data_IF_937644489366
#
_entry.id   IF_937644489366
#
_cell.length_a   1.000
_cell.length_b   1.000
_cell.length_c   1.000
_cell.angle_alpha   90.00
_cell.angle_beta   90.00
_cell.angle_gamma   90.00
#
_symmetry.space_group_name_H-M   'P 1'
#
loop_
_entity.id
_entity.type
_entity.pdbx_description
1 polymer ?
#
# COMPACT_ATOMS: atom_id res chain seq x y z
N UNK A 1 -50.15 -7.54 15.84
CA UNK A 1 -49.60 -7.00 14.61
C UNK A 1 -49.04 -5.70 14.83
N UNK A 2 -49.35 -4.76 15.16
CA UNK A 2 -49.33 -3.75 15.84
C UNK A 2 -47.55 -3.41 16.66
N UNK A 3 -47.63 -3.81 17.79
CA UNK A 3 -46.64 -3.85 18.80
C UNK A 3 -45.36 -4.69 18.20
N UNK A 4 -45.11 -5.83 17.44
CA UNK A 4 -44.39 -6.33 16.74
C UNK A 4 -43.29 -6.02 15.37
N UNK A 5 -44.50 -5.11 15.08
CA UNK A 5 -43.66 -4.09 14.08
C UNK A 5 -42.67 -2.95 14.47
N UNK A 6 -43.22 -2.67 15.75
CA UNK A 6 -42.43 -1.62 16.76
C UNK A 6 -41.03 -1.81 17.21
N UNK A 7 -41.34 -3.13 17.57
CA UNK A 7 -40.01 -4.07 17.96
C UNK A 7 -39.01 -4.12 17.23
N UNK A 8 -39.65 -5.14 15.68
CA UNK A 8 -38.52 -5.01 14.70
C UNK A 8 -38.22 -3.94 14.05
N UNK A 9 -38.72 -2.52 13.82
CA UNK A 9 -38.15 -1.46 13.74
C UNK A 9 -37.59 -0.89 14.54
N UNK A 10 -37.27 -1.03 16.18
CA UNK A 10 -36.51 -0.96 16.75
C UNK A 10 -35.58 -1.50 17.47
N UNK A 11 -35.36 -2.76 16.91
CA UNK A 11 -34.26 -3.61 16.61
C UNK A 11 -33.07 -3.25 15.15
N UNK A 12 -34.11 -2.95 14.21
CA UNK A 12 -33.33 -2.57 12.87
C UNK A 12 -32.76 -1.10 13.05
N UNK A 13 -33.45 -0.18 13.59
CA UNK A 13 -32.62 1.09 13.72
C UNK A 13 -31.68 1.02 14.96
N UNK A 14 -31.45 -0.05 15.99
CA UNK A 14 -30.17 -0.06 16.54
C UNK A 14 -29.15 -0.83 15.79
N UNK A 15 -29.38 -2.00 15.27
CA UNK A 15 -28.57 -2.37 14.38
C UNK A 15 -28.14 -1.54 13.21
N UNK A 16 -29.11 -0.49 12.58
CA UNK A 16 -27.81 0.58 11.63
C UNK A 16 -27.47 1.52 12.79
N UNK A 17 -27.80 2.14 13.63
CA UNK A 17 -26.88 2.76 14.63
C UNK A 17 -25.81 2.24 15.27
N UNK A 18 -25.92 1.10 15.78
CA UNK A 18 -24.40 0.21 16.16
C UNK A 18 -23.73 0.27 14.94
N UNK A 19 -23.97 0.17 13.59
CA UNK A 19 -23.31 -0.05 12.51
C UNK A 19 -22.79 0.81 11.85
N UNK A 20 -23.61 2.16 11.87
CA UNK A 20 -22.91 3.47 11.78
C UNK A 20 -21.83 4.22 12.87
N UNK A 21 -21.85 3.94 13.97
CA UNK A 21 -20.89 4.56 15.17
C UNK A 21 -19.84 3.21 14.93
N UNK A 22 -20.04 1.85 14.73
CA UNK A 22 -18.80 0.93 14.77
C UNK A 22 -17.95 1.72 13.60
N UNK A 23 -18.45 1.91 12.07
CA UNK A 23 -17.92 2.54 11.24
C UNK A 23 -17.31 4.01 11.31
N UNK A 24 -18.11 4.70 12.05
CA UNK A 24 -17.77 6.01 11.99
C UNK A 24 -16.45 6.25 13.16
N UNK A 25 -16.39 5.00 14.06
CA UNK A 25 -15.18 4.59 15.14
C UNK A 25 -14.03 4.09 14.25
N UNK A 26 -13.69 3.59 13.21
CA UNK A 26 -13.17 2.95 12.01
C UNK A 26 -12.14 3.93 11.55
N UNK A 27 -13.39 4.87 10.51
CA UNK A 27 -12.61 6.44 10.09
C UNK A 27 -11.96 7.22 10.66
N UNK A 28 -12.84 7.64 12.01
CA UNK A 28 -11.80 8.11 12.80
C UNK A 28 -10.40 7.94 13.39
N UNK A 29 -10.47 6.34 13.32
CA UNK A 29 -9.04 5.65 13.74
C UNK A 29 -7.93 5.84 12.65
N UNK A 30 -8.32 5.76 11.22
CA UNK A 30 -7.74 6.06 9.97
C UNK A 30 -6.75 7.25 10.14
N UNK A 31 -8.22 8.34 10.52
CA UNK A 31 -7.41 9.56 10.57
C UNK A 31 -6.40 9.91 11.62
N UNK A 32 -6.63 9.35 13.03
CA UNK A 32 -5.52 9.09 14.08
C UNK A 32 -4.01 8.79 13.35
N UNK A 33 -4.44 7.79 12.94
CA UNK A 33 -3.51 6.95 11.86
C UNK A 33 -2.36 7.98 11.64
N UNK A 34 -3.20 8.47 10.35
CA UNK A 34 -2.62 8.99 9.35
C UNK A 34 -1.67 10.21 9.84
N UNK A 35 -2.40 11.30 11.12
CA UNK A 35 -1.99 12.35 12.09
C UNK A 35 -0.47 11.50 13.02
N UNK A 36 -0.37 10.26 13.11
CA UNK A 36 0.60 9.67 13.44
C UNK A 36 1.63 9.70 12.78
N UNK A 37 1.71 9.52 11.52
CA UNK A 37 2.50 9.32 10.98
C UNK A 37 2.75 10.89 9.90
N UNK A 38 2.03 12.03 10.04
CA UNK A 38 2.51 12.87 9.54
C UNK A 38 3.40 13.77 10.65
N UNK A 39 3.08 13.00 11.79
CA UNK A 39 4.11 13.85 13.39
C UNK A 39 5.65 12.91 13.01
N UNK A 40 5.86 11.95 12.21
CA UNK A 40 7.36 11.06 11.75
C UNK A 40 7.01 9.90 13.16
N UNK A 41 5.52 9.25 12.79
CA UNK A 41 6.01 8.20 14.13
C UNK A 41 5.21 6.69 12.96
N UNK A 42 6.06 6.62 12.24
CA UNK A 42 4.67 5.42 11.19
C UNK A 42 4.95 3.94 11.82
N UNK A 43 5.52 3.94 12.61
CA UNK A 43 5.24 2.50 14.24
C UNK A 43 3.92 2.77 14.50
N UNK A 44 3.65 3.47 15.09
CA UNK A 44 2.20 3.96 15.83
C UNK A 44 1.04 4.24 14.80
N UNK A 45 1.65 4.66 13.74
CA UNK A 45 0.43 4.98 13.25
C UNK A 45 -0.02 3.48 12.49
N UNK A 46 1.30 2.64 12.44
CA UNK A 46 1.34 1.00 11.52
C UNK A 46 0.22 0.18 12.92
N UNK A 47 0.65 0.54 14.02
CA UNK A 47 0.21 -0.29 15.25
C UNK A 47 -1.73 0.28 15.15
N UNK A 48 -1.94 1.37 14.70
CA UNK A 48 -3.16 2.04 15.14
C UNK A 48 -3.76 1.43 13.71
N UNK A 49 -3.32 1.06 12.69
CA UNK A 49 -4.18 0.22 11.48
C UNK A 49 -4.34 -1.56 11.06
N UNK A 50 -3.26 -1.72 12.63
CA UNK A 50 -3.35 -2.86 12.73
C UNK A 50 -4.48 -3.56 13.48
N UNK A 51 -4.44 -2.67 14.59
CA UNK A 51 -5.98 -2.64 15.46
C UNK A 51 -7.16 -2.52 15.19
N UNK A 52 -7.08 -1.51 13.62
CA UNK A 52 -8.48 -1.48 13.09
C UNK A 52 -8.82 -2.36 12.52
N UNK A 53 -7.85 -2.98 11.47
CA UNK A 53 -7.90 -4.33 10.68
C UNK A 53 -8.27 -5.54 11.33
N UNK A 54 -7.51 -5.69 12.69
CA UNK A 54 -7.79 -6.68 13.41
C UNK A 54 -9.56 -6.86 13.92
N UNK A 55 -9.67 -5.54 14.55
CA UNK A 55 -11.12 -5.44 15.22
C UNK A 55 -11.66 -5.64 13.79
N UNK A 56 -11.95 -5.13 12.71
CA UNK A 56 -12.82 -5.43 11.40
C UNK A 56 -12.96 -6.66 11.35
N UNK A 57 -11.64 -7.75 11.02
CA UNK A 57 -11.42 -9.02 10.86
C UNK A 57 -12.19 -9.55 11.57
N UNK A 58 -11.99 -9.74 12.90
CA UNK A 58 -12.79 -10.38 14.52
C UNK A 58 -14.31 -10.24 14.36
N UNK A 59 -14.59 -9.03 13.90
CA UNK A 59 -15.94 -9.39 13.72
C UNK A 59 -16.96 -9.88 12.01
N UNK A 60 -15.36 -10.17 11.22
CA UNK A 60 -16.18 -10.75 9.88
C UNK A 60 -16.30 -9.94 9.19
N UNK A 61 -16.47 -8.05 8.95
CA UNK A 61 -16.90 -7.25 8.65
C UNK A 61 -15.88 -6.37 7.59
N UNK A 62 -15.07 -7.56 7.26
CA UNK A 62 -13.83 -6.69 6.07
C UNK A 62 -14.45 -7.19 4.69
N UNK A 63 -15.15 -8.04 4.72
CA UNK A 63 -16.18 -7.61 2.93
C UNK A 63 -17.45 -6.21 3.36
N UNK A 64 -17.38 -6.34 4.15
CA UNK A 64 -18.91 -4.62 4.55
C UNK A 64 -18.36 -3.76 4.74
N UNK A 65 -17.36 -3.29 4.77
CA UNK A 65 -16.55 -1.94 4.60
C UNK A 65 -16.86 -1.56 3.92
N UNK A 66 -17.04 -0.27 3.34
CA UNK A 66 -17.01 0.28 2.01
C UNK A 66 -15.72 -0.16 1.12
N UNK A 67 -15.50 -0.76 -0.19
CA UNK A 67 -14.34 -0.98 -0.86
C UNK A 67 -13.11 -0.22 -1.33
N UNK A 68 -13.30 1.22 -1.04
CA UNK A 68 -12.93 2.83 -0.59
C UNK A 68 -12.23 2.51 0.13
N UNK A 69 -12.81 2.85 1.03
CA UNK A 69 -12.10 2.60 2.72
C UNK A 69 -10.95 1.29 3.13
N UNK A 70 -11.55 0.36 2.75
CA UNK A 70 -10.70 -1.13 3.02
C UNK A 70 -9.90 -1.04 2.40
N UNK A 71 -9.71 -0.62 0.54
CA UNK A 71 -8.46 -0.51 -0.01
C UNK A 71 -7.30 0.83 0.63
N UNK A 72 -8.25 2.13 1.25
CA UNK A 72 -7.07 3.06 1.50
C UNK A 72 -6.60 2.42 2.91
N UNK A 73 -7.33 1.50 4.17
CA UNK A 73 -6.73 0.83 4.77
C UNK A 73 -5.66 -0.01 4.76
N UNK A 74 -5.69 -1.04 3.08
CA UNK A 74 -4.47 -1.78 3.40
C UNK A 74 -3.28 -1.20 2.80
N UNK A 75 -3.34 0.04 1.72
CA UNK A 75 -2.92 0.79 0.84
C UNK A 75 -1.84 1.77 1.96
N UNK A 76 -2.48 2.26 3.06
CA UNK A 76 -1.72 3.25 4.04
C UNK A 76 -0.83 2.17 4.91
N UNK A 77 -1.95 0.80 5.38
CA UNK A 77 -0.87 -0.14 5.76
C UNK A 77 1.07 -0.81 5.21
N UNK A 78 0.65 -1.33 4.13
CA UNK A 78 1.76 -1.64 3.17
C UNK A 78 2.58 0.23 2.58
N UNK A 79 2.08 0.74 3.10
CA UNK A 79 2.94 2.43 2.87
C UNK A 79 3.90 2.74 3.83
N UNK A 80 3.19 2.21 5.03
CA UNK A 80 4.11 2.55 5.75
C UNK A 80 4.96 0.98 6.63
N UNK A 81 4.56 -0.01 6.28
CA UNK A 81 5.87 -1.22 6.42
C UNK A 81 6.59 -0.87 4.87
N UNK A 82 6.20 -0.15 4.04
CA UNK A 82 7.17 0.14 3.04
C UNK A 82 8.61 1.51 3.37
N UNK A 83 7.88 2.16 4.45
CA UNK A 83 8.86 3.74 4.67
C UNK A 83 9.49 2.78 6.42
N UNK A 84 9.33 1.64 6.96
CA UNK A 84 10.13 1.39 7.91
C UNK A 84 10.72 0.11 6.90
N UNK A 85 10.96 -0.54 5.79
CA UNK A 85 11.99 -0.86 5.00
C UNK A 85 11.31 -2.55 5.29
N UNK A 86 10.57 -2.43 5.31
CA UNK A 86 9.83 -3.67 5.83
C UNK A 86 9.00 -4.31 4.66
N UNK A 87 9.69 -4.62 3.14
CA UNK A 87 9.29 -4.83 2.14
C UNK A 87 8.33 -6.11 1.81
N UNK A 88 8.91 -7.37 2.57
CA UNK A 88 8.01 -8.57 2.54
C UNK A 88 6.76 -8.05 3.20
N UNK A 89 6.72 -8.25 4.22
CA UNK A 89 5.46 -7.29 5.46
C UNK A 89 4.29 -6.62 3.90
N UNK A 90 5.03 -5.53 3.64
CA UNK A 90 4.50 -4.52 2.57
C UNK A 90 3.66 -5.15 1.26
N UNK A 91 4.58 -5.97 0.93
CA UNK A 91 3.76 -6.88 -0.19
C UNK A 91 2.88 -7.73 0.37
N UNK A 92 2.93 -8.65 1.35
CA UNK A 92 1.68 -9.37 1.63
C UNK A 92 0.43 -8.60 2.02
N UNK A 93 0.92 -7.44 2.69
CA UNK A 93 -0.82 -6.75 2.70
C UNK A 93 -1.03 -5.99 1.67
N UNK A 94 -0.46 -5.97 0.56
CA UNK A 94 -0.98 -5.55 -1.16
C UNK A 94 -2.09 -7.04 -1.54
N UNK A 95 -1.25 -7.70 -1.42
CA UNK A 95 -1.93 -9.26 -2.01
C UNK A 95 -2.80 -9.95 -1.44
N UNK A 96 -3.00 -9.22 -0.27
CA UNK A 96 -4.66 -9.38 0.93
C UNK A 96 -5.55 -8.91 0.09
N UNK A 97 -5.53 -7.83 -0.27
CA UNK A 97 -6.60 -7.41 -0.98
C UNK A 97 -6.99 -8.23 -1.90
N UNK A 98 -6.17 -8.43 -2.87
CA UNK A 98 -6.73 -9.48 -4.20
C UNK A 98 -7.29 -10.76 -3.49
N UNK A 99 -7.26 -11.52 -2.31
CA UNK A 99 -8.17 -12.25 -1.42
C UNK A 99 -9.06 -11.78 -1.17
N UNK A 100 -8.94 -10.91 -0.41
CA UNK A 100 -10.53 -10.34 0.25
C UNK A 100 -11.52 -10.26 -1.17
N UNK A 101 -11.35 -9.34 -2.31
CA UNK A 101 -11.78 -9.05 -2.88
C UNK A 101 -12.24 -10.24 -4.27
N UNK A 102 -11.44 -11.47 -3.86
CA UNK A 102 -11.88 -12.20 -5.47
C UNK A 102 -11.66 -11.81 -7.10
N UNK A 103 -11.38 -10.43 -7.28
CA UNK A 103 -11.17 -10.43 -8.32
C UNK A 103 -9.55 -9.26 -8.75
N UNK A 104 -9.00 -9.79 -9.47
CA UNK A 104 -8.22 -8.48 -9.70
C UNK A 104 -8.24 -7.20 -9.88
N UNK A 105 -7.25 -6.82 -8.76
CA UNK A 105 -7.60 -5.06 -8.35
C UNK A 105 -7.16 -4.05 -9.14
N UNK A 106 -8.39 -3.45 -9.59
CA UNK A 106 -8.36 -2.43 -10.63
C UNK A 106 -7.76 -0.83 -10.04
N UNK A 107 -7.28 -0.80 -8.81
CA UNK A 107 -6.52 0.07 -8.56
C UNK A 107 -5.45 0.50 -9.04
N UNK A 108 -5.02 1.37 -9.94
CA UNK A 108 -3.64 1.78 -9.88
C UNK A 108 -2.74 2.09 -8.78
N UNK A 109 -3.18 2.37 -7.58
CA UNK A 109 -2.51 2.76 -6.64
C UNK A 109 -1.88 1.10 -5.98
N UNK A 110 -2.54 0.02 -6.09
CA UNK A 110 -2.44 -0.97 -5.40
C UNK A 110 -0.52 -1.06 -6.49
N UNK A 111 -1.15 -1.35 -7.78
CA UNK A 111 0.03 -1.49 -8.78
C UNK A 111 1.34 -0.50 -8.55
N UNK A 112 1.13 1.26 -8.42
CA UNK A 112 2.12 1.36 -8.01
C UNK A 112 2.91 1.31 -6.49
N UNK A 113 2.29 1.46 -5.96
CA UNK A 113 2.80 0.45 -4.35
C UNK A 113 3.58 -0.75 -4.48
N UNK A 114 3.11 -1.36 -5.26
CA UNK A 114 4.05 -2.79 -5.99
C UNK A 114 4.78 -2.69 -6.40
N UNK A 115 4.86 -2.28 -7.15
CA UNK A 115 5.95 -1.88 -8.51
C UNK A 115 7.26 -1.24 -8.07
N UNK A 116 6.87 -0.37 -6.90
CA UNK A 116 7.83 0.41 -6.20
C UNK A 116 8.35 -0.45 -5.12
N UNK A 117 7.85 -1.14 -4.07
CA UNK A 117 8.04 -2.42 -3.20
C UNK A 117 9.18 -3.36 -3.59
N UNK A 118 8.77 -3.61 -5.08
CA UNK A 118 9.52 -4.89 -5.60
C UNK A 118 10.43 -4.14 -6.14
N UNK A 119 10.87 -3.02 -6.73
CA UNK A 119 12.15 -2.24 -7.42
C UNK A 119 13.39 -1.90 -5.56
N UNK A 120 12.61 -1.66 -4.02
CA UNK A 120 13.21 -1.30 -3.26
C UNK A 120 13.39 -2.48 -2.93
N UNK A 121 12.75 -3.88 -2.86
CA UNK A 121 13.12 -4.99 -2.58
C UNK A 121 14.58 -5.74 -3.18
N UNK A 122 14.57 -5.40 -4.32
CA UNK A 122 15.55 -5.95 -4.71
C UNK A 122 16.58 -5.10 -4.91
N UNK A 123 16.35 -3.95 -5.04
CA UNK A 123 17.62 -3.10 -4.75
C UNK A 123 18.47 -3.45 -2.88
N UNK A 124 17.30 -3.38 -1.73
CA UNK A 124 17.57 -4.19 -0.57
C UNK A 124 18.56 -5.59 -0.77
N UNK A 125 18.36 -6.16 -0.99
CA UNK A 125 18.59 -7.41 -1.36
C UNK A 125 19.86 -7.33 -2.09
N UNK A 126 20.09 -6.81 -3.39
CA UNK A 126 21.09 -6.56 -3.71
C UNK A 126 22.42 -5.97 -3.12
N UNK A 127 21.92 -5.02 -2.53
CA UNK A 127 22.75 -4.05 -1.12
C UNK A 127 23.73 -5.28 -0.32
N UNK A 128 22.54 -6.01 0.03
CA UNK A 128 22.95 -6.66 1.26
C UNK A 128 23.45 -8.31 1.20
N UNK A 129 23.03 -8.76 -0.11
CA UNK A 129 23.94 -9.91 -0.78
C UNK A 129 25.41 -10.40 -0.87
N UNK A 130 26.14 -10.82 -0.51
CA UNK A 130 27.55 -11.33 -0.46
C UNK A 130 28.14 -11.43 -2.17
N UNK A 131 26.86 -12.37 -2.53
CA UNK A 131 27.01 -12.76 -3.92
C UNK A 131 26.90 -11.65 -5.27
N UNK A 132 25.90 -10.56 -4.88
CA UNK A 132 25.85 -9.16 -5.82
C UNK A 132 24.88 -10.22 -7.09
N UNK A 133 24.25 -11.06 -7.07
CA UNK A 133 23.82 -11.57 -8.30
C UNK A 133 22.61 -10.66 -9.50
N UNK A 134 23.81 -9.93 -10.13
CA UNK A 134 22.90 -9.09 -11.16
C UNK A 134 21.58 -9.57 -11.80
N UNK A 135 21.63 -10.81 -12.22
CA UNK A 135 20.69 -11.68 -12.87
C UNK A 135 19.24 -11.64 -12.05
N UNK A 136 19.09 -11.59 -10.28
CA UNK A 136 17.94 -11.35 -9.75
C UNK A 136 17.64 -9.95 -10.14
N UNK A 137 18.66 -8.94 -9.95
CA UNK A 137 18.33 -7.81 -9.42
C UNK A 137 17.95 -7.24 -11.11
N UNK A 138 18.53 -7.71 -12.17
CA UNK A 138 17.59 -7.17 -13.57
C UNK A 138 16.01 -7.80 -14.18
N UNK A 139 15.97 -9.03 -13.49
CA UNK A 139 14.56 -9.63 -13.24
C UNK A 139 13.85 -9.01 -12.67
N UNK A 140 13.94 -8.28 -11.15
CA UNK A 140 13.24 -7.28 -10.61
C UNK A 140 13.13 -6.35 -10.97
N UNK A 141 14.02 -5.86 -11.69
CA UNK A 141 14.02 -4.02 -12.28
C UNK A 141 12.57 -4.04 -13.55
N UNK A 142 12.98 -5.57 -14.08
CA UNK A 142 11.89 -6.01 -15.43
C UNK A 142 10.66 -5.87 -14.77
N UNK A 143 10.60 -7.12 -13.92
CA UNK A 143 9.19 -7.06 -13.15
C UNK A 143 8.47 -5.40 -12.51
N UNK A 144 9.20 -4.73 -11.97
CA UNK A 144 8.46 -2.99 -11.12
C UNK A 144 8.85 -2.73 -12.36
N UNK A 145 8.99 -2.52 -13.35
CA UNK A 145 8.51 -1.69 -14.80
C UNK A 145 7.74 -2.05 -15.39
N UNK A 146 7.34 -3.46 -15.58
CA UNK A 146 5.96 -3.98 -16.42
C UNK A 146 5.25 -3.57 -15.61
N UNK A 147 4.41 -3.41 -13.68
CA UNK A 147 3.65 -3.60 -13.08
C UNK A 147 3.47 -1.94 -13.23
N UNK A 148 4.82 -0.73 -13.02
CA UNK A 148 4.47 0.76 -12.62
C UNK A 148 3.98 0.81 -14.46
N UNK A 149 4.33 0.20 -15.67
CA UNK A 149 3.72 0.30 -16.87
C UNK A 149 2.20 0.12 -16.99
N UNK A 150 1.83 -0.69 -15.78
CA UNK A 150 0.37 -1.43 -15.75
C UNK A 150 -0.27 -0.48 -14.81
N UNK A 151 0.69 0.34 -13.89
CA UNK A 151 -0.22 1.16 -12.99
C UNK A 151 -0.39 2.73 -13.82
N UNK A 152 0.38 2.93 -14.72
CA UNK A 152 0.17 3.62 -15.80
C UNK A 152 -0.75 4.23 -16.55
N UNK A 153 -0.97 2.26 -17.02
CA UNK A 153 -2.43 1.93 -17.65
C UNK A 153 -3.96 2.33 -17.66
N UNK A 154 -4.17 2.21 -16.03
CA UNK A 154 -4.92 2.65 -15.02
C UNK A 154 -5.31 4.22 -15.11
N UNK A 155 -4.00 4.73 -14.26
CA UNK A 155 -3.68 6.11 -14.31
C UNK A 155 -3.03 6.72 -14.74
N UNK A 156 -3.15 7.05 -16.05
CA UNK A 156 -1.80 7.86 -17.22
C UNK A 156 -1.27 9.67 -16.26
N UNK A 157 -2.26 10.11 -15.84
CA UNK A 157 -2.15 11.10 -14.76
C UNK A 157 -1.22 11.31 -13.64
N UNK A 158 -0.94 10.18 -13.20
CA UNK A 158 -0.39 9.65 -11.86
C UNK A 158 1.30 10.17 -11.96
N UNK A 159 1.15 11.20 -11.43
CA UNK A 159 2.86 11.66 -11.44
C UNK A 159 4.22 10.95 -10.73
N UNK A 160 3.83 10.08 -9.74
CA UNK A 160 4.66 9.17 -8.78
C UNK A 160 4.60 8.06 -9.61
N UNK A 161 3.83 7.68 -10.64
CA UNK A 161 3.77 6.40 -11.47
C UNK A 161 4.82 7.02 -12.57
N UNK A 162 4.40 7.67 -13.05
CA UNK A 162 5.66 8.37 -13.97
C UNK A 162 6.87 8.41 -13.81
N UNK A 163 7.13 9.00 -12.97
CA UNK A 163 8.36 9.10 -12.00
C UNK A 163 8.87 8.11 -11.56
N UNK A 164 8.58 7.23 -11.17
CA UNK A 164 8.93 5.66 -10.75
C UNK A 164 9.50 4.94 -11.68
N UNK A 165 8.65 4.61 -12.95
CA UNK A 165 9.11 4.29 -13.80
C UNK A 165 10.08 4.60 -14.87
N UNK A 166 10.06 5.90 -14.75
CA UNK A 166 11.24 6.65 -15.76
C UNK A 166 12.67 6.04 -14.82
N UNK A 167 12.64 5.88 -13.72
CA UNK A 167 13.23 5.64 -13.03
C UNK A 167 13.95 4.28 -12.76
N UNK A 168 12.91 3.70 -12.92
CA UNK A 168 12.99 2.25 -13.25
C UNK A 168 14.02 1.83 -14.56
N UNK A 169 13.15 2.32 -15.54
CA UNK A 169 13.59 1.93 -16.85
C UNK A 169 14.91 2.95 -16.78
N UNK A 170 15.21 3.89 -16.55
CA UNK A 170 16.81 4.27 -16.30
C UNK A 170 17.86 4.05 -15.80
N UNK A 171 17.58 2.99 -14.48
CA UNK A 171 18.25 2.34 -13.85
C UNK A 171 18.59 0.71 -14.30
N UNK A 172 17.28 0.49 -15.19
CA UNK A 172 17.67 -1.07 -16.13
C UNK A 172 18.12 -0.86 -17.58
N UNK A 173 18.14 0.31 -17.93
CA UNK A 173 19.04 0.90 -19.29
C UNK A 173 20.43 1.07 -18.94
N UNK A 174 20.83 1.23 -17.84
CA UNK A 174 22.06 1.34 -17.31
C UNK A 174 22.93 -0.12 -16.94
N UNK A 175 22.20 -1.08 -16.79
CA UNK A 175 22.48 -2.58 -16.86
C UNK A 175 22.51 -2.96 -17.94
N UNK A 176 22.08 -2.83 -18.45
CA UNK A 176 21.91 -3.35 -20.21
C UNK A 176 23.62 -2.95 -20.78
N UNK A 177 23.61 -1.75 -20.82
CA UNK A 177 24.56 -0.87 -21.17
C UNK A 177 26.32 -1.48 -20.34
N UNK A 178 26.14 -2.14 -19.67
CA UNK A 178 27.13 -2.80 -19.10
C UNK A 178 27.89 -1.89 -17.94
N UNK A 179 27.74 -0.47 -17.67
CA UNK A 179 27.44 0.59 -17.16
C UNK A 179 28.00 0.32 -15.31
N UNK A 180 28.43 -1.20 -14.88
CA UNK A 180 28.66 -1.63 -13.55
C UNK A 180 29.13 -0.31 -12.91
N UNK A 181 29.84 0.55 -12.87
CA UNK A 181 30.50 1.86 -12.00
C UNK A 181 29.37 2.71 -12.18
N UNK A 182 28.72 3.49 -12.64
CA UNK A 182 27.27 3.71 -12.33
C UNK A 182 26.06 3.58 -11.82
N UNK A 183 26.12 2.12 -11.96
CA UNK A 183 25.37 1.36 -11.28
C UNK A 183 25.33 1.05 -9.52
N UNK A 184 26.98 0.83 -10.17
CA UNK A 184 27.29 0.73 -8.25
C UNK A 184 26.78 1.97 -7.65
N UNK A 185 27.63 3.82 -8.25
CA UNK A 185 27.32 4.33 -7.59
C UNK A 185 26.04 4.56 -7.00
N UNK A 186 25.07 4.71 -8.24
CA UNK A 186 23.35 4.63 -7.93
C UNK A 186 22.82 4.05 -6.79
N UNK A 187 23.37 2.68 -6.41
CA UNK A 187 23.10 1.72 -5.81
C UNK A 187 23.73 1.60 -4.36
N UNK A 188 24.98 1.96 -4.18
CA UNK A 188 25.60 2.05 -3.16
C UNK A 188 25.78 3.42 -2.36
N UNK A 189 25.86 4.70 -3.03
CA UNK A 189 26.22 5.84 -2.76
C UNK A 189 25.00 7.44 -2.78
N UNK A 190 23.57 6.83 -3.46
CA UNK A 190 22.67 7.11 -3.61
C UNK A 190 21.78 6.89 -2.64
N UNK A 191 22.20 7.24 -0.93
CA UNK A 191 20.70 7.50 -0.30
C UNK A 191 19.84 8.48 -0.91
N UNK A 192 18.95 8.05 -1.96
CA UNK A 192 17.63 8.52 -2.37
C UNK A 192 17.45 8.88 -0.53
N UNK A 193 17.53 10.57 -0.14
CA UNK A 193 16.17 10.58 0.79
C UNK A 193 15.51 9.77 0.43
N UNK A 194 14.63 9.44 1.55
CA UNK A 194 13.30 8.12 1.42
C UNK A 194 12.24 9.88 1.16
N UNK A 195 11.61 9.99 0.25
CA UNK A 195 10.44 10.84 0.63
C UNK A 195 9.75 9.94 1.31
N UNK A 196 9.33 10.33 2.30
CA UNK A 196 8.40 9.71 3.03
C UNK A 196 7.12 10.08 2.44
N UNK A 197 6.41 8.77 2.20
CA UNK A 197 4.91 9.04 1.62
C UNK A 197 4.38 10.06 2.11
N UNK A 198 3.46 10.73 1.16
CA UNK A 198 3.25 11.82 1.58
C UNK A 198 1.76 11.48 2.91
N UNK A 199 1.38 12.59 3.37
CA UNK A 199 0.00 12.08 4.56
C UNK A 199 -1.08 10.96 3.85
N UNK A 200 -1.12 9.81 4.47
CA UNK A 200 -2.25 8.74 4.49
C UNK A 200 -3.23 9.35 4.62
N UNK A 201 -3.94 9.51 3.08
CA UNK A 201 -5.33 10.45 2.82
C UNK A 201 -6.45 9.40 2.81
N UNK A 202 -7.44 10.04 4.45
CA UNK A 202 -8.86 9.74 4.68
C UNK A 202 -9.69 9.54 3.45
N UNK A 203 -9.34 10.24 2.66
CA UNK A 203 -10.05 10.19 1.29
C UNK A 203 -9.26 10.60 0.15
N UNK A 204 -8.71 9.51 -0.28
CA UNK A 204 -7.91 9.51 -1.90
C UNK A 204 -9.51 9.06 -2.84
N UNK A 205 -10.30 10.62 -3.34
CA UNK A 205 -10.84 10.11 -4.57
C UNK A 205 -10.13 9.79 -5.78
N UNK A 206 -10.93 8.77 -6.40
CA UNK A 206 -10.15 8.41 -7.94
C UNK A 206 -10.24 9.79 -8.44
#
# INVERSE_FOLDING_TARGET
>A
MKRFGKIFAAIALLIVTLTGLGYGSLLRGMDQAAEQYRRGDPEAALQRYEMIEQRVRSMGALRLIPVKDRRNLILNQARLLYALGRYDDAQERLDRETEISGTSNNDGRFLLSKGEITFRKAMKNYRGSPKKDQRLLEEAMHTAEDILRESLRLNPNDWDAKYNFEYVSYVRSLMNQDQQGKIKILMENVRVEEQRPQALPADLSP
#
